data_IF_513804920749
#
_entry.id   IF_513804920749
#
_cell.length_a   1.000
_cell.length_b   1.000
_cell.length_c   1.000
_cell.angle_alpha   90.00
_cell.angle_beta   90.00
_cell.angle_gamma   90.00
#
_symmetry.space_group_name_H-M   'P 1'
#
loop_
_entity.id
_entity.type
_entity.pdbx_description
1 polymer ?
#
# COMPACT_ATOMS: atom_id res chain seq x y z
N UNK A 1 8.34 -2.89 -10.28
CA UNK A 1 8.98 -1.85 -9.41
C UNK A 1 10.24 -0.94 -9.87
N UNK A 2 11.21 -1.40 -9.54
CA UNK A 2 12.38 -0.51 -9.96
C UNK A 2 12.73 -0.22 -11.85
N UNK A 3 12.37 -1.19 -12.51
CA UNK A 3 12.03 -0.70 -14.11
C UNK A 3 10.76 0.70 -14.00
N UNK A 4 10.07 0.31 -13.87
CA UNK A 4 8.94 1.39 -13.91
C UNK A 4 9.53 2.83 -13.15
N UNK A 5 10.25 3.08 -12.07
CA UNK A 5 10.79 4.45 -11.76
C UNK A 5 12.24 4.82 -12.52
N UNK A 6 12.63 4.01 -13.25
CA UNK A 6 13.91 4.33 -14.09
C UNK A 6 13.42 4.50 -15.44
N UNK A 7 12.44 4.21 -16.01
CA UNK A 7 11.54 4.83 -17.22
C UNK A 7 10.86 5.87 -17.24
N UNK A 8 9.92 6.18 -16.10
CA UNK A 8 9.37 7.20 -15.83
C UNK A 8 10.54 8.28 -15.65
N UNK A 9 11.72 8.08 -14.74
CA UNK A 9 12.75 9.42 -14.81
C UNK A 9 12.82 9.63 -16.09
N UNK A 10 13.41 8.73 -16.84
CA UNK A 10 14.09 8.95 -17.97
C UNK A 10 12.99 9.33 -19.35
N UNK A 11 11.71 9.01 -18.78
CA UNK A 11 10.26 9.92 -19.39
C UNK A 11 10.27 11.22 -19.08
N UNK A 12 10.71 11.76 -17.89
CA UNK A 12 10.34 13.37 -17.46
C UNK A 12 11.65 13.72 -17.94
N UNK A 13 12.91 13.11 -17.75
CA UNK A 13 14.43 13.64 -18.71
C UNK A 13 14.27 14.12 -19.74
N UNK A 14 13.54 12.82 -20.73
CA UNK A 14 13.43 13.37 -22.26
C UNK A 14 12.46 14.22 -22.59
N UNK A 15 11.66 14.65 -21.97
CA UNK A 15 10.00 15.39 -22.50
C UNK A 15 10.22 16.71 -22.03
N UNK A 16 11.04 17.00 -21.01
CA UNK A 16 11.39 17.92 -19.80
C UNK A 16 9.76 18.41 -19.52
N UNK A 17 9.24 17.24 -19.30
CA UNK A 17 7.64 17.36 -18.53
C UNK A 17 7.77 16.75 -16.78
N UNK A 18 7.71 17.36 -15.94
CA UNK A 18 7.49 16.96 -14.46
C UNK A 18 5.93 16.76 -14.03
N UNK A 19 5.51 15.59 -13.27
CA UNK A 19 4.39 15.57 -12.28
C UNK A 19 3.99 14.12 -12.75
N UNK A 20 3.29 13.59 -11.47
CA UNK A 20 3.01 12.50 -11.69
C UNK A 20 2.17 11.71 -12.71
N UNK A 21 1.61 12.42 -13.37
CA UNK A 21 1.33 12.33 -14.50
C UNK A 21 1.64 12.71 -15.85
N UNK A 22 3.07 12.97 -16.26
CA UNK A 22 3.66 13.63 -17.21
C UNK A 22 3.93 12.89 -18.25
N UNK A 23 3.28 11.91 -18.14
CA UNK A 23 3.38 10.12 -19.09
C UNK A 23 1.69 10.08 -19.51
N UNK A 24 0.82 10.64 -18.77
CA UNK A 24 -0.99 10.65 -19.02
C UNK A 24 -1.35 9.27 -18.05
N UNK A 25 -0.17 8.61 -17.72
CA UNK A 25 -0.21 7.49 -16.60
C UNK A 25 -0.43 7.87 -15.11
N UNK A 26 -0.76 6.94 -14.26
CA UNK A 26 -0.57 7.03 -13.25
C UNK A 26 0.56 5.84 -12.80
N UNK A 27 1.21 6.18 -11.25
CA UNK A 27 2.40 5.39 -11.14
C UNK A 27 1.69 3.77 -10.85
N UNK A 28 0.43 3.53 -10.91
CA UNK A 28 -0.59 2.16 -10.10
C UNK A 28 -0.25 1.71 -11.76
N UNK A 29 -0.50 2.48 -13.00
CA UNK A 29 -0.72 2.16 -14.43
C UNK A 29 1.22 1.56 -15.07
N UNK A 30 1.51 2.42 -14.67
CA UNK A 30 2.78 2.60 -15.28
C UNK A 30 3.34 0.95 -14.42
N UNK A 31 3.55 1.06 -13.23
CA UNK A 31 3.48 -0.45 -12.74
C UNK A 31 3.38 -1.87 -12.98
N UNK A 32 1.62 -1.56 -13.28
CA UNK A 32 1.24 -2.85 -14.07
C UNK A 32 1.84 -3.16 -15.58
N UNK A 33 2.26 -2.04 -16.03
CA UNK A 33 2.67 -1.96 -17.40
C UNK A 33 3.90 -2.93 -17.82
N UNK A 34 4.63 -2.99 -16.39
CA UNK A 34 5.71 -3.29 -16.23
C UNK A 34 5.81 -4.88 -15.25
N UNK A 35 4.29 -5.27 -15.39
CA UNK A 35 4.15 -6.79 -14.72
C UNK A 35 4.07 -6.63 -13.17
N UNK A 36 4.19 -5.35 -12.86
CA UNK A 36 4.05 -5.68 -11.13
C UNK A 36 2.35 -5.69 -10.60
N UNK A 37 2.53 -7.24 -9.77
CA UNK A 37 1.55 -7.29 -9.18
C UNK A 37 0.63 -6.53 -8.05
N UNK A 38 0.38 -5.63 -8.27
CA UNK A 38 0.25 -3.95 -7.77
C UNK A 38 -1.09 -4.58 -6.97
N UNK A 39 -0.70 -4.25 -5.49
CA UNK A 39 -1.61 -4.03 -4.82
C UNK A 39 -1.59 -2.68 -3.67
N UNK A 40 -0.37 -2.19 -3.70
CA UNK A 40 -0.20 -1.16 -3.01
C UNK A 40 0.61 -0.44 -3.85
N UNK A 41 0.82 1.03 -4.47
CA UNK A 41 1.52 1.75 -4.53
C UNK A 41 1.51 3.66 -4.14
N UNK A 42 2.71 3.87 -3.88
CA UNK A 42 2.90 4.76 -3.61
C UNK A 42 4.34 6.00 -4.81
N UNK A 43 4.22 6.96 -4.63
CA UNK A 43 5.29 7.61 -5.60
C UNK A 43 5.97 9.11 -5.47
N UNK A 44 7.14 9.29 -4.61
CA UNK A 44 7.57 10.71 -4.99
C UNK A 44 8.57 10.68 -6.08
N UNK A 45 8.42 12.05 -6.27
CA UNK A 45 9.38 12.37 -7.30
C UNK A 45 9.66 14.11 -7.47
N UNK A 46 10.80 14.18 -8.15
CA UNK A 46 11.79 15.30 -7.90
C UNK A 46 12.34 15.65 -9.15
N UNK A 47 13.11 17.19 -8.88
CA UNK A 47 13.64 17.30 -10.01
C UNK A 47 14.44 18.35 -9.42
N UNK A 48 15.82 18.72 -9.92
CA UNK A 48 17.33 19.26 -9.45
C UNK A 48 17.98 19.91 -10.96
N UNK A 49 18.41 20.97 -10.31
CA UNK A 49 19.23 21.78 -11.41
C UNK A 49 20.41 22.64 -10.89
N UNK A 50 21.83 22.35 -11.48
CA UNK A 50 22.95 23.31 -10.40
C UNK A 50 23.83 23.07 -12.30
N UNK A 51 23.88 24.31 -12.08
CA UNK A 51 24.90 24.57 -13.87
C UNK A 51 25.99 24.10 -13.44
N UNK A 52 26.41 23.73 -12.49
CA UNK A 52 27.80 22.72 -12.27
C UNK A 52 27.94 21.27 -12.58
N UNK A 53 26.55 21.11 -12.08
CA UNK A 53 26.16 19.37 -12.18
C UNK A 53 26.06 18.98 -10.71
N UNK A 54 25.90 17.82 -10.35
CA UNK A 54 25.82 17.47 -9.02
C UNK A 54 27.18 16.67 -8.82
N UNK A 55 27.47 16.44 -8.06
CA UNK A 55 28.19 14.88 -6.86
C UNK A 55 26.92 14.04 -7.11
N UNK A 56 27.30 12.43 -7.29
CA UNK A 56 26.03 11.74 -7.02
C UNK A 56 25.67 11.40 -5.67
N UNK A 57 26.38 11.83 -4.46
CA UNK A 57 25.69 11.92 -3.47
C UNK A 57 25.02 13.45 -3.16
N UNK A 58 25.33 14.45 -3.27
CA UNK A 58 24.60 15.64 -3.18
C UNK A 58 23.38 15.08 -3.68
N UNK A 59 23.10 15.02 -5.05
CA UNK A 59 21.94 14.73 -5.84
C UNK A 59 21.24 14.25 -5.06
N UNK A 60 21.41 12.52 -4.70
CA UNK A 60 20.90 11.85 -3.61
C UNK A 60 20.19 12.55 -2.38
N UNK A 61 20.93 12.88 -1.79
CA UNK A 61 20.80 13.83 -0.46
C UNK A 61 20.01 14.66 -0.66
N UNK A 62 19.84 15.87 -1.58
CA UNK A 62 19.26 16.85 -1.97
C UNK A 62 17.41 16.04 -2.56
N UNK A 63 17.93 15.11 -3.28
CA UNK A 63 16.53 13.98 -3.43
C UNK A 63 15.34 13.93 -2.25
N UNK A 64 16.48 13.12 -1.11
CA UNK A 64 15.82 12.55 0.25
C UNK A 64 15.23 13.40 0.99
N UNK A 65 16.22 14.54 1.54
CA UNK A 65 16.09 15.42 2.41
C UNK A 65 14.63 16.44 1.96
N UNK A 66 14.67 16.34 0.80
CA UNK A 66 13.30 17.05 0.01
C UNK A 66 12.21 16.39 0.07
N UNK A 67 12.08 15.37 0.12
CA UNK A 67 11.18 14.60 0.50
C UNK A 67 10.90 14.20 1.78
N UNK A 68 11.70 14.44 2.55
CA UNK A 68 11.48 14.26 4.17
C UNK A 68 11.02 15.57 4.55
N UNK A 69 11.33 16.64 3.98
CA UNK A 69 11.16 18.38 4.55
C UNK A 69 9.51 18.12 4.11
N UNK A 70 9.13 17.66 2.91
CA UNK A 70 7.78 17.52 2.08
C UNK A 70 6.42 16.83 2.94
N UNK A 71 5.74 16.92 3.66
CA UNK A 71 4.56 16.26 4.37
C UNK A 71 3.91 15.06 3.64
N UNK A 72 3.49 15.15 1.96
CA UNK A 72 2.63 14.66 1.73
C UNK A 72 4.03 13.36 1.16
N UNK A 73 5.05 13.68 0.91
CA UNK A 73 6.46 12.76 -0.15
C UNK A 73 6.60 11.93 1.47
N UNK A 74 6.61 12.72 2.91
CA UNK A 74 7.24 11.88 3.80
C UNK A 74 6.81 11.06 4.25
N UNK A 75 4.94 10.95 3.87
CA UNK A 75 4.23 10.27 4.05
C UNK A 75 4.14 8.92 3.59
N UNK A 76 4.56 9.09 2.39
CA UNK A 76 4.86 7.70 1.70
C UNK A 76 6.23 7.37 1.99
N UNK A 77 7.22 8.12 2.23
CA UNK A 77 8.21 7.13 2.76
C UNK A 77 8.15 6.19 3.98
N UNK A 78 6.92 7.12 5.06
CA UNK A 78 6.83 6.39 6.14
C UNK A 78 5.44 5.03 6.33
N UNK A 79 5.28 5.40 4.88
CA UNK A 79 3.66 4.36 4.39
C UNK A 79 3.67 3.08 5.06
N UNK A 80 3.19 2.76 5.90
CA UNK A 80 2.94 0.97 6.23
C UNK A 80 2.79 0.24 5.58
N UNK A 81 3.16 -0.81 5.93
CA UNK A 81 3.18 -2.26 4.50
C UNK A 81 3.77 -2.51 2.96
N UNK A 82 3.98 -0.96 2.79
CA UNK A 82 5.14 -1.09 1.65
C UNK A 82 6.33 -2.22 1.85
N UNK A 83 6.50 -2.90 1.20
CA UNK A 83 7.41 -3.93 1.35
C UNK A 83 9.05 -3.53 0.34
N UNK A 84 8.29 -3.07 -0.81
CA UNK A 84 9.61 -2.81 -2.39
C UNK A 84 9.39 -1.14 -2.19
N UNK A 85 10.72 -1.20 -2.43
CA UNK A 85 11.05 0.27 -3.49
C UNK A 85 11.75 0.19 -4.59
N UNK A 86 11.74 0.85 -5.40
CA UNK A 86 12.27 0.97 -6.72
C UNK A 86 12.81 2.67 -6.97
N UNK A 87 14.00 3.36 -7.83
CA UNK A 87 14.37 4.75 -7.57
C UNK A 87 15.16 4.32 -8.74
N UNK A 88 14.21 5.57 -9.77
CA UNK A 88 15.00 5.82 -11.24
C UNK A 88 15.33 7.39 -10.54
N UNK A 89 16.85 7.48 -11.38
CA UNK A 89 17.44 9.11 -11.97
C UNK A 89 17.52 9.31 -12.95
N UNK A 90 17.52 10.21 -13.53
CA UNK A 90 17.85 10.49 -15.46
C UNK A 90 18.31 11.99 -15.05
N UNK A 91 19.06 12.35 -16.48
CA UNK A 91 19.27 13.81 -16.87
C UNK A 91 18.79 14.26 -17.76
N UNK A 92 17.83 15.49 -18.25
CA UNK A 92 17.72 15.99 -19.48
C UNK A 92 19.22 16.19 -20.02
N UNK A 93 18.99 15.71 -21.31
CA UNK A 93 20.03 16.52 -22.45
C UNK A 93 19.96 17.77 -22.51
N UNK A 94 18.68 18.08 -22.42
CA UNK A 94 18.46 19.51 -23.31
C UNK A 94 18.61 20.57 -22.04
N UNK A 95 18.08 20.43 -20.75
CA UNK A 95 17.87 21.08 -19.89
C UNK A 95 19.06 20.77 -18.71
N UNK A 96 19.70 19.68 -19.03
CA UNK A 96 20.45 19.47 -17.39
C UNK A 96 19.82 19.08 -16.32
N UNK A 97 18.91 19.25 -16.51
CA UNK A 97 17.71 18.96 -15.12
C UNK A 97 17.64 17.50 -14.95
N UNK A 98 18.12 17.77 -13.74
CA UNK A 98 17.99 15.54 -12.97
C UNK A 98 16.09 15.15 -12.56
N UNK A 99 15.66 14.60 -12.75
CA UNK A 99 14.59 14.25 -12.81
C UNK A 99 15.40 12.93 -11.74
N UNK A 100 14.37 12.71 -10.28
CA UNK A 100 14.41 11.62 -9.58
C UNK A 100 13.01 11.10 -9.19
N UNK A 101 12.72 9.34 -9.09
CA UNK A 101 10.99 8.80 -8.65
C UNK A 101 11.81 7.81 -7.79
N UNK A 102 11.39 7.87 -6.61
CA UNK A 102 10.86 6.33 -6.00
C UNK A 102 9.40 6.33 -5.91
N UNK A 103 9.23 4.93 -6.45
CA UNK A 103 8.33 4.59 -6.03
C UNK A 103 8.16 3.10 -4.81
N UNK A 104 7.00 3.61 -3.88
CA UNK A 104 7.22 2.30 -2.81
C UNK A 104 5.59 1.24 -3.23
N UNK A 105 6.11 0.16 -3.15
CA UNK A 105 5.16 -0.70 -3.59
C UNK A 105 5.18 -2.09 -2.71
N UNK A 106 3.44 -2.50 -2.53
CA UNK A 106 3.61 -3.85 -1.93
C UNK A 106 2.96 -4.92 -3.17
N UNK A 107 3.39 -6.14 -3.09
CA UNK A 107 3.06 -6.90 -3.90
C UNK A 107 1.29 -8.27 -3.54
N UNK A 108 0.61 -8.33 -4.91
CA UNK A 108 -0.45 -9.21 -4.42
C UNK A 108 -0.20 -10.35 -3.86
N UNK A 109 0.86 -10.94 -4.42
CA UNK A 109 1.61 -11.98 -2.84
C UNK A 109 1.57 -11.48 -1.91
N UNK A 110 1.66 -10.50 -1.27
CA UNK A 110 1.47 -10.33 0.12
C UNK A 110 0.08 -9.79 0.63
N UNK A 111 -0.80 -9.82 -0.50
CA UNK A 111 -1.96 -9.49 0.03
C UNK A 111 -2.11 -10.54 1.00
N UNK A 112 -3.74 -10.16 2.02
CA UNK A 112 -4.32 -10.85 3.10
C UNK A 112 -5.54 -11.59 2.55
N UNK A 113 -5.86 -12.82 2.59
CA UNK A 113 -6.93 -13.15 1.93
C UNK A 113 -7.59 -13.78 3.68
N UNK A 114 -8.87 -14.36 3.93
CA UNK A 114 -9.50 -14.56 5.23
C UNK A 114 -10.79 -14.77 5.12
N UNK A 115 -10.81 -16.10 5.56
CA UNK A 115 -12.45 -15.91 5.92
C UNK A 115 -13.05 -16.02 6.95
N UNK A 116 -14.32 -14.92 6.89
CA UNK A 116 -14.84 -14.76 8.01
C UNK A 116 -16.07 -15.46 8.39
N UNK A 117 -16.44 -16.76 8.57
CA UNK A 117 -18.39 -17.02 9.16
C UNK A 117 -18.72 -16.34 10.03
N UNK A 118 -19.89 -16.56 10.30
CA UNK A 118 -20.86 -16.09 11.11
C UNK A 118 -21.61 -17.21 11.96
N UNK A 119 -21.63 -17.82 12.99
CA UNK A 119 -21.87 -19.01 13.41
C UNK A 119 -22.60 -18.61 15.35
N UNK A 120 -22.98 -17.30 14.86
CA UNK A 120 -23.32 -16.22 16.69
C UNK A 120 -24.91 -16.34 16.31
N UNK A 121 -25.88 -16.83 15.17
CA UNK A 121 -26.86 -17.24 15.65
C UNK A 121 -27.48 -15.72 15.34
N UNK A 122 -26.93 -14.75 15.02
CA UNK A 122 -27.80 -13.09 14.98
C UNK A 122 -26.48 -12.80 13.52
N UNK A 123 -27.64 -11.68 13.42
CA UNK A 123 -26.56 -10.95 12.00
C UNK A 123 -25.54 -9.88 12.61
N UNK A 124 -23.96 -9.75 12.31
CA UNK A 124 -23.06 -9.23 12.85
C UNK A 124 -22.68 -8.32 12.25
N UNK A 125 -22.28 -6.93 12.50
CA UNK A 125 -21.65 -5.76 11.98
C UNK A 125 -19.96 -6.08 12.16
N UNK A 126 -18.97 -5.66 11.32
CA UNK A 126 -17.54 -5.71 11.44
C UNK A 126 -17.07 -4.21 10.36
N UNK A 127 -15.95 -3.95 11.23
CA UNK A 127 -14.79 -2.80 10.27
C UNK A 127 -13.68 -4.17 9.93
N UNK A 128 -13.23 -3.56 8.75
CA UNK A 128 -11.88 -3.61 8.36
C UNK A 128 -11.19 -2.32 7.86
N UNK A 129 -10.03 -1.83 8.81
CA UNK A 129 -9.95 -0.41 8.71
C UNK A 129 -11.08 0.42 8.36
N UNK A 130 -11.71 1.37 7.66
CA UNK A 130 -12.22 2.02 7.27
C UNK A 130 -13.82 1.64 6.26
N UNK A 131 -14.07 0.28 6.60
CA UNK A 131 -15.30 -0.08 5.59
C UNK A 131 -15.42 -1.18 7.15
N UNK A 132 -17.41 -0.72 7.59
CA UNK A 132 -18.28 -1.54 7.59
C UNK A 132 -19.03 -2.36 6.83
N UNK A 133 -19.51 -3.40 7.39
CA UNK A 133 -19.49 -4.97 6.54
C UNK A 133 -21.00 -5.63 7.47
N UNK A 134 -21.74 -6.15 7.18
CA UNK A 134 -22.82 -6.87 7.60
C UNK A 134 -22.39 -8.19 7.09
N UNK A 135 -22.86 -9.10 8.20
CA UNK A 135 -22.63 -10.47 8.11
C UNK A 135 -23.92 -11.32 8.38
N UNK A 136 -24.88 -12.25 8.18
CA UNK A 136 -26.15 -12.36 8.08
C UNK A 136 -25.47 -14.00 9.46
N UNK A 137 -26.33 -14.79 9.82
CA UNK A 137 -26.18 -15.73 10.86
C UNK A 137 -25.70 -16.79 9.59
N UNK A 138 -24.81 -17.73 10.00
CA UNK A 138 -24.57 -18.95 8.82
C UNK A 138 -24.12 -18.56 7.47
N UNK A 139 -23.63 -17.17 7.16
CA UNK A 139 -22.81 -16.64 6.42
C UNK A 139 -21.41 -16.82 6.36
N UNK A 140 -20.90 -17.55 5.41
CA UNK A 140 -19.03 -17.26 5.27
C UNK A 140 -18.76 -16.09 4.29
N UNK A 141 -17.89 -15.31 4.51
CA UNK A 141 -17.51 -14.30 3.69
C UNK A 141 -15.81 -14.04 3.76
N UNK A 142 -15.63 -14.52 2.25
CA UNK A 142 -13.89 -14.69 1.87
C UNK A 142 -13.71 -12.99 1.43
N UNK A 143 -12.51 -12.15 2.73
CA UNK A 143 -11.82 -10.98 1.95
C UNK A 143 -10.65 -11.14 1.45
N UNK A 144 -10.19 -9.78 1.16
CA UNK A 144 -8.62 -10.37 0.18
C UNK A 144 -8.71 -9.20 0.72
N UNK A 145 -7.22 -8.43 0.81
CA UNK A 145 -7.09 -6.93 1.50
C UNK A 145 -5.31 -6.80 1.45
N UNK A 146 -5.17 -5.25 0.81
CA UNK A 146 -3.57 -5.22 0.05
C UNK A 146 -2.93 -4.76 1.70
N UNK A 147 -3.78 -4.36 2.59
CA UNK A 147 -2.92 -3.66 3.91
C UNK A 147 -3.91 -4.72 4.74
N UNK A 148 -3.33 -5.32 5.73
CA UNK A 148 -2.98 -5.86 7.34
C UNK A 148 -3.91 -4.91 8.02
N UNK A 149 -5.44 -4.73 7.71
CA UNK A 149 -6.02 -4.16 8.63
C UNK A 149 -6.76 -4.87 9.58
N UNK A 150 -6.91 -4.67 10.77
CA UNK A 150 -7.46 -4.83 11.98
C UNK A 150 -8.98 -5.64 11.65
N UNK A 151 -9.97 -6.71 11.94
CA UNK A 151 -11.35 -6.67 11.53
C UNK A 151 -11.25 -6.47 13.28
N UNK A 152 -12.50 -5.43 13.11
CA UNK A 152 -13.21 -5.27 14.23
C UNK A 152 -14.75 -5.21 14.80
N UNK A 153 -15.25 -6.41 15.26
CA UNK A 153 -17.05 -6.34 15.71
C UNK A 153 -17.24 -4.83 16.06
N UNK A 154 -18.38 -4.69 15.65
CA UNK A 154 -18.83 -3.59 15.79
C UNK A 154 -20.63 -4.09 17.51
N UNK A 155 -19.64 -3.81 18.32
CA UNK A 155 -20.82 -4.31 19.54
C UNK A 155 -20.84 -3.56 20.58
N UNK A 156 -21.44 -3.54 21.55
CA UNK A 156 -21.55 -2.45 22.72
C UNK A 156 -20.73 -3.19 23.90
N UNK A 157 -20.25 -4.63 23.89
CA UNK A 157 -19.66 -5.24 25.13
C UNK A 157 -19.02 -6.60 24.79
N UNK A 158 -17.29 -6.14 24.38
CA UNK A 158 -16.59 -7.38 23.95
C UNK A 158 -15.21 -6.57 24.26
N UNK A 159 -14.14 -7.70 25.00
CA UNK A 159 -12.87 -7.43 25.15
C UNK A 159 -12.09 -8.25 24.36
N UNK A 160 -12.82 -8.70 23.80
CA UNK A 160 -11.80 -9.58 22.23
C UNK A 160 -12.37 -8.87 20.63
N UNK A 161 -13.04 -7.62 20.54
CA UNK A 161 -14.24 -7.09 19.27
C UNK A 161 -12.80 -6.35 18.75
N UNK A 162 -11.47 -6.80 18.88
CA UNK A 162 -10.52 -6.74 17.70
C UNK A 162 -9.57 -7.17 17.10
N UNK A 163 -9.05 -7.79 16.34
CA UNK A 163 -7.95 -8.68 15.93
C UNK A 163 -7.22 -8.50 14.32
N UNK A 164 -5.83 -8.95 14.57
CA UNK A 164 -5.08 -8.58 13.75
C UNK A 164 -5.20 -9.85 12.54
N UNK A 165 -5.14 -9.73 11.35
CA UNK A 165 -5.32 -10.49 10.12
C UNK A 165 -4.22 -11.31 9.62
N UNK A 166 -4.26 -13.05 9.75
CA UNK A 166 -3.31 -13.58 9.34
C UNK A 166 -3.71 -14.06 7.72
N UNK A 167 -2.70 -14.14 6.77
CA UNK A 167 -2.96 -14.36 4.84
C UNK A 167 -3.38 -16.44 5.37
N UNK A 168 -4.52 -16.89 4.96
CA UNK A 168 -5.33 -18.01 5.08
C UNK A 168 -6.02 -18.25 6.34
N UNK A 169 -6.39 -17.12 7.10
CA UNK A 169 -7.09 -17.36 8.00
C UNK A 169 -8.50 -17.75 8.01
N UNK A 170 -8.68 -18.88 8.33
CA UNK A 170 -10.12 -18.80 8.89
C UNK A 170 -10.93 -18.69 10.26
N UNK A 171 -11.66 -17.73 10.44
CA UNK A 171 -12.30 -17.20 11.42
C UNK A 171 -13.36 -16.91 11.69
N UNK A 172 -13.90 -17.48 12.72
CA UNK A 172 -15.22 -17.68 13.19
C UNK A 172 -15.56 -16.62 14.24
N UNK A 173 -17.63 -16.12 13.97
CA UNK A 173 -17.56 -15.58 15.09
C UNK A 173 -18.54 -16.18 15.98
N UNK A 174 -18.69 -16.93 16.80
CA UNK A 174 -19.49 -16.71 17.84
C UNK A 174 -20.04 -16.28 19.12
N UNK A 175 -21.01 -16.34 19.06
CA UNK A 175 -22.48 -15.96 20.74
C UNK A 175 -21.45 -16.54 21.72
N UNK A 176 -20.66 -16.31 22.37
CA UNK A 176 -20.11 -16.32 24.60
C UNK A 176 -21.03 -16.00 25.57
N UNK A 177 -20.77 -16.03 26.41
CA UNK A 177 -21.67 -15.96 27.58
C UNK A 177 -21.14 -14.06 28.06
N UNK A 178 -20.03 -13.85 27.65
CA UNK A 178 -19.38 -12.29 27.52
C UNK A 178 -20.00 -11.81 25.86
N UNK A 179 -20.77 -12.25 25.20
CA UNK A 179 -20.85 -11.40 23.90
C UNK A 179 -19.78 -11.95 23.04
N UNK A 180 -20.13 -11.62 22.07
CA UNK A 180 -19.58 -11.48 20.48
C UNK A 180 -17.65 -11.75 20.71
N UNK A 181 -17.53 -13.41 19.94
CA UNK A 181 -15.90 -13.81 20.12
C UNK A 181 -15.55 -13.92 18.70
N UNK A 182 -14.36 -13.58 18.41
CA UNK A 182 -13.70 -13.91 17.09
C UNK A 182 -12.65 -14.99 17.25
N UNK A 183 -12.65 -16.29 16.97
CA UNK A 183 -12.08 -17.20 16.93
C UNK A 183 -11.34 -17.98 15.94
N UNK A 184 -10.19 -18.09 15.75
CA UNK A 184 -9.90 -19.00 14.42
C UNK A 184 -10.44 -20.22 14.64
N UNK A 185 -10.91 -21.24 13.27
CA UNK A 185 -10.30 -22.34 13.09
C UNK A 185 -9.55 -23.32 13.62
N UNK A 186 -9.50 -23.78 14.89
CA UNK A 186 -8.65 -25.19 14.50
C UNK A 186 -8.42 -25.80 13.78
N UNK A 187 -7.36 -25.57 12.67
CA UNK A 187 -6.61 -26.95 11.93
C UNK A 187 -7.27 -28.06 12.44
N UNK A 188 -8.29 -28.88 12.31
CA UNK A 188 -7.88 -30.37 12.21
C UNK A 188 -7.01 -30.69 11.24
N UNK A 189 -6.11 -31.39 12.04
CA UNK A 189 -4.99 -31.95 11.65
C UNK A 189 -5.34 -33.36 11.45
#
# INVERSE_FOLDING_TARGET
>A
LQQTARDFAAYMARTDRYGHQADARSSAERARAHDYPLCLIAENIAYFFATEGFETEELARQAVDGWIDSPPHRENMLRKHVTETGVGVAQSEQTGVFYAVQLFGRPTSQAIRFQLKNDSGQSITYQLGNHSYSLPPSYTRTHQMCVPYGLTLQTAESKQNSRQLKNGEELIVTMGKDGLRIESRANQE
#
